data_IF_377518084700
#
_entry.id   IF_377518084700
#
_cell.length_a   1.000
_cell.length_b   1.000
_cell.length_c   1.000
_cell.angle_alpha   90.00
_cell.angle_beta   90.00
_cell.angle_gamma   90.00
#
_symmetry.space_group_name_H-M   'P 1'
#
loop_
_entity.id
_entity.type
_entity.pdbx_description
1 polymer ?
#
# COMPACT_ATOMS: atom_id res chain seq x y z
N UNK A 1 -25.33 -7.05 -14.40
CA UNK A 1 -26.39 -6.52 -13.29
C UNK A 1 -27.56 -6.99 -13.36
N UNK A 2 -28.48 -7.52 -12.59
CA UNK A 2 -29.42 -8.45 -12.46
C UNK A 2 -29.92 -10.35 -13.05
N UNK A 3 -28.67 -10.10 -13.74
CA UNK A 3 -28.11 -12.18 -14.10
C UNK A 3 -27.84 -12.79 -12.22
N UNK A 4 -28.31 -13.75 -12.86
CA UNK A 4 -27.82 -14.75 -11.84
C UNK A 4 -26.55 -15.87 -12.24
N UNK A 5 -26.10 -16.39 -11.18
CA UNK A 5 -24.74 -17.21 -11.17
C UNK A 5 -25.15 -18.01 -10.13
N UNK A 6 -24.51 -19.40 -10.43
CA UNK A 6 -24.73 -20.76 -8.99
C UNK A 6 -23.22 -20.55 -9.13
N UNK A 7 -23.02 -20.42 -7.84
CA UNK A 7 -21.73 -21.07 -7.27
C UNK A 7 -21.43 -21.87 -6.14
N UNK A 8 -21.27 -23.54 -6.50
CA UNK A 8 -20.31 -24.06 -5.60
C UNK A 8 -19.31 -24.17 -5.39
N UNK A 9 -19.77 -24.11 -3.40
CA UNK A 9 -18.51 -24.05 -2.87
C UNK A 9 -18.28 -25.51 -1.64
N UNK A 10 -17.38 -25.95 -2.10
CA UNK A 10 -16.53 -27.06 -1.34
C UNK A 10 -15.38 -26.52 -0.06
N UNK A 11 -15.86 -26.60 1.22
CA UNK A 11 -15.25 -26.37 2.65
C UNK A 11 -14.59 -27.43 2.99
N UNK A 12 -13.09 -27.33 3.63
CA UNK A 12 -12.80 -28.24 4.64
C UNK A 12 -13.60 -29.21 5.38
N UNK A 13 -13.40 -30.52 5.68
CA UNK A 13 -14.32 -30.92 6.89
C UNK A 13 -15.25 -30.59 6.50
N UNK A 14 -16.42 -30.27 4.97
CA UNK A 14 -17.58 -30.62 4.72
C UNK A 14 -18.07 -31.60 4.25
N UNK A 15 -19.08 -32.33 4.39
CA UNK A 15 -19.64 -33.61 3.92
C UNK A 15 -20.03 -33.53 2.82
N UNK A 16 -20.65 -32.29 2.01
CA UNK A 16 -21.15 -31.63 0.88
C UNK A 16 -20.94 -30.28 0.37
N UNK A 17 -20.50 -30.05 -1.00
CA UNK A 17 -21.05 -28.61 -1.49
C UNK A 17 -22.36 -28.05 -0.87
N UNK A 18 -22.23 -26.75 -0.84
CA UNK A 18 -22.57 -25.55 -0.84
C UNK A 18 -23.56 -24.70 -1.31
N UNK A 19 -24.60 -25.10 -2.23
CA UNK A 19 -24.75 -23.93 -3.11
C UNK A 19 -25.56 -22.50 -3.13
N UNK A 20 -24.95 -21.74 -3.80
CA UNK A 20 -25.69 -20.36 -3.53
C UNK A 20 -26.12 -20.08 -4.72
N UNK A 21 -27.20 -19.65 -5.03
CA UNK A 21 -28.07 -18.92 -6.62
C UNK A 21 -27.52 -16.99 -5.95
N UNK A 22 -26.70 -16.37 -7.22
CA UNK A 22 -26.06 -14.65 -6.85
C UNK A 22 -27.07 -14.11 -7.62
N UNK A 23 -27.20 -13.11 -7.02
CA UNK A 23 -27.96 -12.13 -8.10
C UNK A 23 -26.32 -11.16 -8.34
N UNK A 24 -26.46 -11.02 -9.46
CA UNK A 24 -25.08 -9.78 -9.85
C UNK A 24 -25.74 -8.32 -9.58
N UNK A 25 -25.13 -7.82 -8.72
CA UNK A 25 -25.24 -6.33 -8.41
C UNK A 25 -23.86 -5.00 -8.43
N UNK A 26 -24.19 -4.42 -8.17
CA UNK A 26 -23.06 -3.07 -8.03
C UNK A 26 -22.49 -3.47 -6.36
N UNK A 27 -21.25 -3.76 -6.58
CA UNK A 27 -20.43 -3.85 -5.60
C UNK A 27 -19.52 -2.53 -5.29
N UNK A 28 -19.45 -2.25 -4.52
CA UNK A 28 -18.55 -1.33 -3.63
C UNK A 28 -17.45 -1.79 -3.33
N UNK A 29 -16.38 -1.32 -4.08
CA UNK A 29 -15.31 -0.93 -4.17
C UNK A 29 -14.03 -0.20 -3.20
N UNK A 30 -13.99 -0.01 -1.94
CA UNK A 30 -13.39 0.82 -1.77
C UNK A 30 -12.06 1.21 -1.91
N UNK A 31 -11.85 2.73 -2.11
CA UNK A 31 -10.39 3.15 -1.98
C UNK A 31 -9.15 2.29 -0.52
N UNK A 32 -10.23 2.72 0.13
CA UNK A 32 -9.21 2.76 1.61
C UNK A 32 -9.64 1.04 1.96
N UNK A 33 -9.36 -0.09 2.37
CA UNK A 33 -9.48 -0.96 2.67
C UNK A 33 -9.76 -1.54 4.28
N UNK A 34 -8.08 -0.97 4.44
CA UNK A 34 -7.98 -0.92 5.74
C UNK A 34 -7.61 0.27 6.44
N UNK A 35 -7.94 0.26 7.70
CA UNK A 35 -7.67 1.76 8.80
C UNK A 35 -7.83 0.97 10.19
N UNK A 36 -6.62 1.09 10.99
CA UNK A 36 -6.53 0.44 12.43
C UNK A 36 -5.46 0.84 12.91
N UNK A 37 -5.38 0.95 14.54
CA UNK A 37 -4.04 1.58 15.21
C UNK A 37 -3.16 0.37 15.04
N UNK A 38 -2.39 0.92 14.83
CA UNK A 38 -1.04 -0.09 14.70
C UNK A 38 -0.22 -0.08 16.27
N UNK A 39 -0.45 0.78 16.91
CA UNK A 39 -0.21 0.91 18.04
C UNK A 39 -0.67 2.03 18.92
N UNK A 40 -0.30 2.33 20.07
CA UNK A 40 -1.87 3.31 20.92
C UNK A 40 -1.66 4.57 20.58
N UNK A 41 -0.50 5.13 19.45
CA UNK A 41 -0.50 6.21 18.89
C UNK A 41 -0.69 6.33 17.76
N UNK A 42 -0.12 5.47 16.80
CA UNK A 42 -0.17 5.50 15.14
C UNK A 42 -1.28 4.93 14.78
N UNK A 43 -1.65 5.50 14.00
CA UNK A 43 -2.70 5.16 13.02
C UNK A 43 -2.16 4.52 11.52
N UNK A 44 -3.11 3.55 10.82
CA UNK A 44 -2.51 3.22 9.45
C UNK A 44 -3.85 3.41 8.90
N UNK A 45 -3.53 3.54 7.50
CA UNK A 45 -4.73 3.94 6.42
C UNK A 45 -4.12 3.71 5.10
N UNK A 46 -4.20 2.16 4.80
CA UNK A 46 -4.06 1.22 3.58
C UNK A 46 -5.04 2.11 2.31
N UNK A 47 -4.35 2.65 1.75
CA UNK A 47 -5.09 2.96 0.06
C UNK A 47 -4.70 2.50 -1.22
N UNK A 48 -4.99 1.26 -0.91
CA UNK A 48 -4.81 0.08 -1.80
C UNK A 48 -5.34 0.07 -3.49
N UNK A 49 -6.46 0.66 -3.10
CA UNK A 49 -7.55 0.03 -4.59
C UNK A 49 -7.69 1.26 -5.38
N UNK A 50 -6.37 2.48 -5.62
CA UNK A 50 -6.68 3.45 -6.47
C UNK A 50 -7.63 4.46 -6.10
N UNK A 51 -7.50 5.59 -6.63
CA UNK A 51 -8.07 6.73 -6.57
C UNK A 51 -9.47 6.82 -7.09
N UNK A 52 -10.45 6.78 -6.59
CA UNK A 52 -11.91 6.57 -7.20
C UNK A 52 -12.74 7.50 -6.38
N UNK A 53 -13.62 8.10 -6.61
CA UNK A 53 -14.65 9.36 -6.16
C UNK A 53 -14.85 9.48 -5.19
N UNK A 54 -14.82 8.53 -4.50
CA UNK A 54 -14.96 8.99 -2.69
C UNK A 54 -13.84 8.51 -1.72
N UNK A 55 -12.55 8.33 -2.33
CA UNK A 55 -11.37 8.39 -2.15
C UNK A 55 -11.10 9.44 -0.65
N UNK A 56 -11.49 10.40 -0.59
CA UNK A 56 -11.32 11.78 0.13
C UNK A 56 -11.92 11.60 1.55
N UNK A 57 -13.09 10.96 0.95
CA UNK A 57 -14.65 11.39 1.71
C UNK A 57 -14.66 9.45 2.88
N UNK A 58 -13.35 8.62 2.22
CA UNK A 58 -13.45 7.24 2.89
C UNK A 58 -12.00 7.73 3.80
N UNK A 59 -10.97 8.40 3.53
CA UNK A 59 -9.95 8.68 4.10
C UNK A 59 -10.50 9.43 5.43
N UNK A 60 -11.64 10.83 5.27
CA UNK A 60 -11.86 11.51 6.33
C UNK A 60 -12.51 10.91 7.01
N UNK A 61 -13.51 9.47 7.21
CA UNK A 61 -13.76 8.88 7.78
C UNK A 61 -13.11 7.67 8.16
N UNK A 62 -12.01 7.30 7.77
CA UNK A 62 -11.08 6.55 8.68
C UNK A 62 -10.26 7.27 9.40
N UNK A 63 -9.52 8.52 9.09
CA UNK A 63 -9.06 9.32 10.17
C UNK A 63 -9.78 9.90 10.80
N UNK A 64 -11.14 10.26 11.09
CA UNK A 64 -12.13 10.56 12.34
C UNK A 64 -12.14 9.36 13.23
N UNK A 65 -12.41 7.98 12.76
CA UNK A 65 -12.03 6.59 13.54
C UNK A 65 -11.15 6.14 13.94
N UNK A 66 -10.15 6.79 13.57
CA UNK A 66 -8.35 6.30 14.28
C UNK A 66 -8.33 7.78 15.48
N UNK A 67 -8.85 8.60 15.19
CA UNK A 67 -9.08 9.81 16.44
C UNK A 67 -9.77 9.54 17.43
N UNK A 68 -10.87 8.74 17.73
CA UNK A 68 -11.71 8.32 18.45
C UNK A 68 -11.28 7.21 19.22
N UNK A 69 -9.85 6.95 18.92
CA UNK A 69 -9.48 5.34 19.02
C UNK A 69 -7.54 6.06 19.45
N UNK A 70 -7.88 7.39 20.17
CA UNK A 70 -6.73 8.18 20.41
C UNK A 70 -5.44 7.99 19.66
N UNK A 71 -5.56 8.10 17.90
CA UNK A 71 -4.13 8.36 17.03
C UNK A 71 -3.82 9.56 17.44
N UNK A 72 -2.35 10.00 17.36
CA UNK A 72 -1.80 10.93 17.38
C UNK A 72 -1.02 11.26 16.15
N UNK A 73 -0.35 10.19 15.34
CA UNK A 73 0.32 10.26 13.78
C UNK A 73 -0.25 9.35 12.76
N UNK A 74 -0.65 9.78 12.12
CA UNK A 74 -0.51 9.17 10.81
C UNK A 74 -0.30 8.10 9.71
N UNK A 75 0.15 6.66 9.74
CA UNK A 75 0.84 6.38 8.22
C UNK A 75 -0.45 6.08 6.75
N UNK A 76 -0.16 6.93 6.51
CA UNK A 76 -0.30 6.51 4.68
C UNK A 76 -0.05 5.36 3.79
N UNK A 77 -0.80 4.84 3.49
CA UNK A 77 0.17 3.80 2.98
C UNK A 77 -0.26 3.57 1.52
N UNK A 78 0.58 3.87 0.43
CA UNK A 78 0.20 4.05 -1.21
C UNK A 78 0.94 2.63 -1.72
N UNK A 79 1.26 1.95 -1.10
CA UNK A 79 2.21 0.83 -1.68
C UNK A 79 1.29 0.13 -2.68
N UNK A 80 1.46 -0.04 -3.72
CA UNK A 80 1.24 -1.03 -4.83
C UNK A 80 -0.27 -0.27 -5.33
N UNK A 81 -0.50 1.01 -5.27
CA UNK A 81 -1.43 2.01 -5.31
C UNK A 81 -1.19 2.76 -6.88
N UNK A 82 -1.38 1.72 -8.01
CA UNK A 82 -1.59 2.28 -9.37
C UNK A 82 -1.93 3.66 -10.00
N UNK A 83 -2.41 4.90 -8.80
CA UNK A 83 -3.34 5.75 -9.07
C UNK A 83 -4.93 5.55 -9.55
N UNK A 84 -5.11 6.61 -10.40
CA UNK A 84 -6.55 6.80 -10.50
C UNK A 84 -6.93 8.44 -10.58
N UNK A 85 -8.32 8.77 -10.15
CA UNK A 85 -9.15 9.96 -10.22
C UNK A 85 -8.09 11.13 -9.92
N UNK A 86 -7.34 12.04 -10.95
CA UNK A 86 -6.82 13.10 -10.56
C UNK A 86 -7.48 14.33 -9.57
N UNK A 87 -8.84 14.00 -9.81
CA UNK A 87 -9.50 14.92 -8.74
C UNK A 87 -9.08 14.89 -7.32
N UNK A 88 -9.40 13.56 -7.25
CA UNK A 88 -8.89 12.51 -5.60
C UNK A 88 -7.85 12.51 -5.14
N UNK A 89 -6.60 12.83 -6.02
CA UNK A 89 -5.59 12.91 -5.37
C UNK A 89 -5.02 14.42 -4.85
N UNK A 90 -5.55 15.46 -5.61
CA UNK A 90 -6.13 16.66 -4.94
C UNK A 90 -6.24 17.11 -3.91
N UNK A 91 -7.77 16.15 -3.71
CA UNK A 91 -8.28 15.98 -2.32
C UNK A 91 -8.11 15.40 -1.13
N UNK A 92 -7.25 14.47 -1.64
CA UNK A 92 -6.66 13.52 -0.46
C UNK A 92 -5.30 14.31 -0.35
N UNK A 93 -4.53 15.16 -1.15
CA UNK A 93 -3.42 16.22 -0.97
C UNK A 93 -4.22 17.36 0.08
N UNK A 94 -4.67 17.79 -0.27
CA UNK A 94 -5.67 19.06 0.05
C UNK A 94 -6.07 18.57 1.71
N UNK A 95 -6.20 17.95 2.14
CA UNK A 95 -6.43 17.01 3.64
C UNK A 95 -5.22 17.60 4.87
N UNK A 96 -3.56 17.67 3.68
CA UNK A 96 -2.61 17.75 4.73
C UNK A 96 -1.81 18.92 4.30
N UNK A 97 -1.99 19.30 3.16
CA UNK A 97 -1.57 20.82 2.38
C UNK A 97 -2.24 21.92 2.68
N UNK A 98 -1.79 23.00 2.92
CA UNK A 98 -2.67 24.28 2.96
C UNK A 98 -3.33 24.87 1.54
N UNK A 99 -4.59 25.52 1.71
CA UNK A 99 -5.48 25.81 0.55
C UNK A 99 -4.58 27.05 -0.36
N UNK A 100 -4.72 26.33 -1.41
CA UNK A 100 -4.48 27.30 -2.29
C UNK A 100 -3.25 26.82 -3.00
N UNK A 101 -1.78 26.10 -2.14
CA UNK A 101 -0.47 25.81 -2.49
C UNK A 101 -0.87 24.83 -3.88
N UNK A 102 0.08 24.53 -4.88
CA UNK A 102 0.15 23.71 -5.75
C UNK A 102 0.23 21.86 -5.47
N UNK A 103 -0.44 21.19 -5.86
CA UNK A 103 -0.81 19.86 -6.02
C UNK A 103 0.40 19.21 -7.15
N UNK A 104 -0.17 19.64 -8.35
CA UNK A 104 0.81 19.20 -9.72
C UNK A 104 0.42 20.19 -10.27
N UNK A 105 1.73 19.82 -11.03
CA UNK A 105 1.85 21.14 -12.23
C UNK A 105 1.73 20.03 -13.79
N UNK A 106 0.80 20.76 -14.99
CA UNK A 106 0.56 19.69 -15.87
C UNK A 106 1.27 20.89 -17.22
N UNK A 107 2.57 19.95 -17.96
CA UNK A 107 3.09 21.13 -19.36
C UNK A 107 3.10 19.78 -20.17
N UNK A 108 2.77 20.85 -20.87
CA UNK A 108 2.87 20.20 -22.35
C UNK A 108 4.13 20.34 -23.58
N UNK A 109 4.48 19.84 -24.70
CA UNK A 109 5.18 20.96 -25.78
C UNK A 109 4.07 22.26 -26.42
N UNK A 110 2.79 21.37 -26.40
CA UNK A 110 2.25 22.44 -27.57
C UNK A 110 1.68 23.11 -27.14
N UNK A 111 0.95 24.82 -27.94
CA UNK A 111 0.02 25.61 -27.34
C UNK A 111 -0.78 25.14 -26.90
N UNK A 112 -1.21 24.22 -27.61
CA UNK A 112 -3.00 23.18 -26.93
C UNK A 112 -3.05 22.48 -25.62
N UNK A 113 -1.58 22.14 -25.21
CA UNK A 113 -1.46 21.91 -23.69
C UNK A 113 -1.34 23.37 -23.18
N UNK A 114 -2.06 24.05 -22.54
CA UNK A 114 -1.79 25.42 -21.27
C UNK A 114 -0.86 24.60 -20.32
N UNK A 115 0.34 24.87 -19.77
CA UNK A 115 0.83 25.00 -18.19
C UNK A 115 -0.21 25.15 -17.58
N UNK A 116 -1.05 24.08 -16.44
CA UNK A 116 -1.98 24.72 -15.79
C UNK A 116 -0.87 23.90 -13.88
N UNK A 117 -1.61 24.67 -13.19
CA UNK A 117 -1.39 24.17 -12.04
C UNK A 117 -3.01 24.09 -11.46
N UNK A 118 -2.50 23.13 -10.85
CA UNK A 118 -3.70 22.29 -10.06
C UNK A 118 -3.23 22.45 -8.58
N UNK A 119 -3.91 23.00 -7.59
CA UNK A 119 -4.24 23.63 -6.28
C UNK A 119 -5.27 22.94 -5.48
N UNK A 120 -4.27 22.88 -4.24
CA UNK A 120 -5.42 21.99 -3.43
C UNK A 120 -6.82 22.64 -2.60
N UNK A 121 -7.75 22.41 -2.33
CA UNK A 121 -9.08 22.80 -2.36
C UNK A 121 -9.07 23.14 -0.97
N UNK A 122 -10.37 24.05 -0.49
CA UNK A 122 -10.77 24.22 1.11
C UNK A 122 -11.12 22.74 1.35
N UNK A 123 -10.73 23.19 3.03
CA UNK A 123 -11.44 21.88 3.61
C UNK A 123 -10.78 21.79 5.23
N UNK A 124 -10.71 20.47 5.63
CA UNK A 124 -10.22 20.47 7.00
C UNK A 124 -8.45 20.25 6.67
N UNK A 125 -8.08 20.79 7.52
CA UNK A 125 -6.58 20.30 6.78
C UNK A 125 -5.87 19.57 8.16
N UNK A 126 -5.25 18.35 8.30
CA UNK A 126 -4.82 17.76 9.64
C UNK A 126 -3.43 17.81 9.95
N UNK A 127 -3.05 18.06 11.19
CA UNK A 127 -1.87 18.64 11.26
C UNK A 127 -0.77 17.60 12.14
N UNK A 128 -1.25 16.50 12.42
CA UNK A 128 -0.37 15.35 12.97
C UNK A 128 0.55 15.12 12.37
N UNK A 129 1.31 14.21 12.97
CA UNK A 129 2.84 13.58 12.26
C UNK A 129 2.08 12.42 11.15
N UNK A 130 3.10 12.80 9.58
CA UNK A 130 2.26 11.92 8.47
C UNK A 130 3.43 11.19 7.68
N UNK A 131 3.58 9.97 7.93
CA UNK A 131 4.30 9.25 7.39
C UNK A 131 3.34 9.09 5.69
N UNK A 132 4.14 9.27 4.48
CA UNK A 132 3.75 8.51 3.05
C UNK A 132 4.29 7.42 3.08
N UNK A 133 3.73 5.61 2.83
CA UNK A 133 4.91 4.55 2.40
C UNK A 133 4.00 4.39 0.78
N UNK A 134 5.54 4.25 0.00
CA UNK A 134 5.03 3.90 -1.58
C UNK A 134 6.25 2.42 -1.45
N UNK A 135 5.92 2.36 -2.83
CA UNK A 135 6.92 1.19 -3.58
C UNK A 135 7.03 1.38 -4.92
N UNK A 136 7.38 0.71 -5.53
CA UNK A 136 7.23 0.43 -7.25
C UNK A 136 6.25 0.46 -8.00
N UNK A 137 5.09 -0.10 -6.88
CA UNK A 137 3.90 -0.51 -7.49
C UNK A 137 2.98 1.13 -7.33
N UNK A 138 3.62 2.04 -6.77
CA UNK A 138 2.77 3.36 -6.63
C UNK A 138 2.86 4.37 -7.73
N UNK A 139 2.17 4.53 -8.09
CA UNK A 139 2.18 5.13 -9.59
C UNK A 139 1.02 6.32 -9.65
N UNK A 140 1.40 7.23 -10.56
CA UNK A 140 0.41 8.23 -11.03
C UNK A 140 -0.21 9.36 -9.32
N UNK A 141 -1.19 9.01 -9.54
CA UNK A 141 -2.26 9.85 -8.60
C UNK A 141 -1.51 9.75 -6.84
N UNK A 142 -0.85 8.42 -7.01
CA UNK A 142 -0.29 8.01 -5.83
C UNK A 142 1.05 9.23 -5.66
N UNK A 143 1.90 9.13 -6.44
CA UNK A 143 2.98 9.82 -6.71
C UNK A 143 2.97 11.60 -6.57
N UNK A 144 1.53 11.75 -7.29
CA UNK A 144 1.18 12.99 -6.86
C UNK A 144 0.65 13.51 -5.42
N UNK A 145 0.55 12.45 -4.45
CA UNK A 145 0.50 13.04 -2.90
C UNK A 145 1.46 12.93 -2.14
N UNK A 146 2.30 11.78 -3.05
CA UNK A 146 3.87 11.59 -2.11
C UNK A 146 4.67 12.54 -2.65
N UNK A 147 4.28 13.14 -3.96
CA UNK A 147 5.61 14.33 -4.24
C UNK A 147 5.49 15.50 -3.74
N UNK A 148 3.92 15.97 -3.40
CA UNK A 148 3.21 17.30 -2.68
C UNK A 148 3.92 16.91 -1.56
N UNK A 149 3.43 16.47 -0.64
CA UNK A 149 3.51 15.64 0.80
C UNK A 149 5.35 16.28 1.02
N UNK A 150 6.01 15.76 0.27
CA UNK A 150 6.97 15.37 0.46
C UNK A 150 8.20 17.15 -0.06
N UNK A 151 7.30 17.62 -1.23
CA UNK A 151 7.78 19.22 -1.39
C UNK A 151 7.56 19.80 -0.48
N UNK A 152 6.72 20.15 0.12
CA UNK A 152 6.31 20.49 1.07
C UNK A 152 6.71 20.51 2.76
N UNK A 153 7.09 19.48 2.87
CA UNK A 153 7.84 19.07 3.97
C UNK A 153 6.82 18.80 4.88
N UNK A 154 5.74 18.19 4.63
CA UNK A 154 4.24 17.86 5.28
C UNK A 154 4.13 16.95 5.99
N UNK A 155 5.25 16.03 5.89
CA UNK A 155 5.61 14.63 6.18
C UNK A 155 6.75 13.60 5.48
N UNK A 156 7.01 12.86 5.93
CA UNK A 156 7.92 11.66 5.41
C UNK A 156 7.53 10.52 4.45
N UNK A 157 8.37 10.40 3.11
CA UNK A 157 8.17 9.67 3.06
C UNK A 157 9.06 8.29 3.04
N UNK A 158 8.58 7.25 3.21
CA UNK A 158 9.16 6.10 3.51
C UNK A 158 8.84 4.85 2.57
N UNK A 159 9.70 3.91 2.55
CA UNK A 159 9.84 3.40 1.09
C UNK A 159 10.63 2.68 0.28
N UNK A 160 10.59 2.20 -0.66
CA UNK A 160 11.18 2.57 -2.20
C UNK A 160 10.97 2.96 -3.15
N UNK A 161 11.67 3.09 -3.79
CA UNK A 161 11.34 4.43 -5.32
C UNK A 161 9.91 4.05 -5.82
N UNK A 162 8.89 5.03 -6.45
CA UNK A 162 7.88 5.03 -6.81
C UNK A 162 7.76 4.57 -8.98
N UNK A 163 6.76 4.42 -9.43
CA UNK A 163 6.91 3.81 -10.84
C UNK A 163 7.58 4.74 -11.16
N UNK A 164 7.54 5.60 -11.24
CA UNK A 164 7.58 6.83 -12.38
C UNK A 164 6.50 6.82 -13.97
N UNK A 165 5.43 7.18 -13.45
CA UNK A 165 4.20 7.69 -14.62
C UNK A 165 3.73 8.99 -13.95
N UNK A 166 4.20 9.84 -15.22
CA UNK A 166 3.90 11.15 -14.98
C UNK A 166 3.36 11.55 -16.08
N UNK A 167 3.49 10.65 -17.58
CA UNK A 167 2.33 11.11 -18.49
C UNK A 167 0.69 11.69 -18.22
N UNK A 168 0.33 12.61 -19.04
CA UNK A 168 -1.01 13.24 -19.28
C UNK A 168 -1.55 12.65 -20.52
N UNK A 169 -2.71 11.46 -20.08
CA UNK A 169 -2.75 11.24 -21.55
C UNK A 169 -4.55 11.49 -21.32
N UNK A 170 -4.49 11.73 -22.70
CA UNK A 170 -6.61 12.29 -23.02
C UNK A 170 -6.83 11.26 -23.88
N UNK A 171 -7.96 11.27 -23.96
CA UNK A 171 -8.70 10.17 -24.47
C UNK A 171 -9.52 10.78 -25.94
N UNK A 172 -9.56 10.27 -27.04
CA UNK A 172 -9.88 11.25 -27.96
C UNK A 172 -11.36 10.13 -28.98
N UNK A 173 -12.54 9.97 -28.70
CA UNK A 173 -13.12 9.32 -28.84
C UNK A 173 -13.49 9.21 -30.43
N UNK A 174 -13.76 7.85 -30.83
CA UNK A 174 -13.35 7.55 -32.53
C UNK A 174 -14.96 6.68 -32.84
N UNK A 175 -14.79 6.94 -33.97
CA UNK A 175 -16.55 6.19 -34.50
C UNK A 175 -16.33 4.46 -34.04
N UNK A 176 -17.64 3.90 -33.74
CA UNK A 176 -18.11 3.14 -33.63
C UNK A 176 -17.94 2.38 -32.16
N UNK A 177 -17.75 3.80 -30.93
CA UNK A 177 -17.34 3.15 -29.96
C UNK A 177 -16.20 2.89 -29.20
N UNK A 178 -15.04 2.93 -30.04
CA UNK A 178 -13.48 2.99 -30.29
C UNK A 178 -13.24 4.38 -29.86
N UNK A 179 -11.97 4.57 -28.89
CA UNK A 179 -10.93 5.82 -28.67
C UNK A 179 -9.30 5.58 -28.74
N UNK A 180 -9.00 6.93 -29.11
CA UNK A 180 -7.38 6.81 -28.55
C UNK A 180 -6.96 7.54 -27.65
N UNK A 181 -6.38 6.26 -27.17
CA UNK A 181 -5.03 7.33 -25.96
C UNK A 181 -4.23 7.86 -26.37
N UNK A 182 -3.95 9.09 -26.35
CA UNK A 182 -2.87 9.81 -26.91
C UNK A 182 -2.14 10.75 -25.65
N UNK A 183 -0.97 10.90 -25.36
CA UNK A 183 -0.08 11.38 -23.96
C UNK A 183 0.31 13.02 -24.62
N UNK A 184 -0.56 14.03 -24.31
CA UNK A 184 -0.46 15.33 -24.51
C UNK A 184 0.34 15.82 -23.54
N UNK A 185 0.90 15.53 -22.16
CA UNK A 185 1.69 16.70 -21.09
C UNK A 185 2.08 15.88 -20.85
N UNK A 186 3.04 15.70 -19.14
CA UNK A 186 3.67 15.72 -18.25
C UNK A 186 3.18 16.56 -16.87
N UNK A 187 3.25 15.37 -15.93
CA UNK A 187 2.98 16.23 -14.40
C UNK A 187 4.38 16.54 -14.21
N UNK A 188 4.31 17.11 -13.16
CA UNK A 188 5.56 17.51 -12.14
C UNK A 188 4.76 18.17 -10.60
N UNK A 189 5.75 17.39 -10.03
CA UNK A 189 5.60 17.67 -8.44
C UNK A 189 5.53 19.41 -8.05
N UNK A 190 4.90 19.71 -6.92
CA UNK A 190 4.92 21.34 -6.90
C UNK A 190 6.52 22.51 -7.24
N UNK A 191 7.19 21.63 -6.85
CA UNK A 191 8.44 22.44 -7.03
C UNK A 191 9.32 22.07 -8.27
N UNK A 192 8.55 21.41 -9.23
CA UNK A 192 9.11 21.14 -10.72
C UNK A 192 9.43 20.01 -10.90
N UNK A 193 9.69 19.29 -10.01
CA UNK A 193 10.52 17.49 -10.12
C UNK A 193 9.25 17.09 -11.17
N UNK A 194 9.89 16.37 -12.51
CA UNK A 194 8.92 15.69 -13.27
C UNK A 194 8.92 14.11 -12.41
N UNK A 195 7.54 13.76 -12.85
CA UNK A 195 7.16 12.47 -11.96
C UNK A 195 7.93 11.38 -13.37
N UNK A 196 7.80 11.29 -14.41
CA UNK A 196 8.12 10.55 -15.33
C UNK A 196 9.40 10.22 -15.36
N UNK A 197 9.57 8.84 -15.22
CA UNK A 197 10.84 8.06 -15.69
C UNK A 197 11.08 7.94 -17.09
N UNK A 198 12.00 8.03 -17.10
CA UNK A 198 13.08 8.61 -18.31
C UNK A 198 13.28 7.11 -19.21
N UNK A 199 12.67 7.04 -20.36
CA UNK A 199 12.50 5.61 -21.05
C UNK A 199 12.76 5.73 -22.47
N UNK A 200 13.96 6.86 -22.65
CA UNK A 200 14.36 7.32 -24.10
C UNK A 200 15.35 6.15 -24.43
N UNK A 201 15.50 5.56 -23.68
CA UNK A 201 17.15 4.59 -24.26
C UNK A 201 16.62 3.21 -23.57
N UNK A 202 15.39 2.55 -23.36
CA UNK A 202 15.23 1.46 -23.26
C UNK A 202 13.58 1.20 -24.38
N UNK A 203 13.38 -0.34 -24.01
CA UNK A 203 12.30 -0.65 -24.81
C UNK A 203 11.00 -0.36 -23.63
N UNK A 204 9.76 -0.47 -24.00
CA UNK A 204 8.76 -0.40 -23.66
C UNK A 204 8.43 -1.43 -22.28
N UNK A 205 8.92 -2.53 -22.83
CA UNK A 205 9.59 -3.74 -21.63
C UNK A 205 10.35 -3.36 -20.85
N UNK A 206 11.10 -2.39 -20.58
CA UNK A 206 11.98 -1.76 -19.35
C UNK A 206 11.52 -0.67 -18.77
N UNK A 207 10.58 -0.58 -19.67
CA UNK A 207 9.56 0.43 -18.84
C UNK A 207 8.37 0.13 -17.41
N UNK A 208 8.22 -1.03 -17.91
CA UNK A 208 7.30 -2.09 -17.42
C UNK A 208 7.79 -3.30 -16.44
N UNK A 209 8.95 -3.77 -16.49
CA UNK A 209 9.53 -4.48 -16.14
C UNK A 209 10.64 -4.38 -15.10
N UNK A 210 11.10 -2.86 -14.66
CA UNK A 210 11.51 -2.23 -13.67
C UNK A 210 10.91 -1.79 -12.32
N UNK A 211 9.74 -2.51 -12.26
CA UNK A 211 8.91 -2.35 -10.86
C UNK A 211 9.44 -3.13 -10.12
N UNK A 212 9.39 -3.59 -8.67
CA UNK A 212 9.11 -4.25 -7.59
C UNK A 212 7.67 -5.12 -7.85
N UNK A 213 7.47 -5.37 -9.11
CA UNK A 213 6.18 -5.55 -8.97
C UNK A 213 5.84 -6.85 -8.01
N UNK A 214 4.31 -7.52 -7.71
CA UNK A 214 3.70 -8.58 -7.03
C UNK A 214 4.26 -9.77 -7.37
N UNK A 215 4.76 -9.57 -9.07
CA UNK A 215 5.28 -10.91 -9.36
C UNK A 215 6.93 -10.59 -9.57
N UNK A 216 7.33 -10.94 -8.53
CA UNK A 216 9.28 -10.81 -8.04
C UNK A 216 9.87 -11.39 -9.24
N UNK A 217 10.66 -10.93 -10.33
CA UNK A 217 11.22 -10.98 -11.37
C UNK A 217 12.73 -11.14 -10.62
N UNK A 218 13.56 -12.29 -10.57
CA UNK A 218 14.85 -12.40 -10.04
C UNK A 218 15.57 -11.33 -9.78
N UNK A 219 16.17 -10.57 -8.92
CA UNK A 219 16.88 -9.96 -8.25
C UNK A 219 17.73 -9.64 -9.79
N UNK A 220 18.22 -8.89 -10.49
CA UNK A 220 18.87 -9.23 -11.69
C UNK A 220 20.59 -8.42 -11.19
N UNK A 221 21.30 -9.38 -10.94
CA UNK A 221 22.68 -9.24 -9.88
C UNK A 221 23.41 -9.10 -11.79
N UNK A 222 23.51 -7.89 -11.30
CA UNK A 222 24.22 -7.15 -12.00
C UNK A 222 23.91 -5.37 -11.12
N UNK A 223 24.97 -4.94 -10.44
CA UNK A 223 25.62 -3.95 -9.96
C UNK A 223 25.54 -2.95 -10.84
N UNK A 224 24.23 -2.49 -11.69
CA UNK A 224 23.70 -1.10 -12.54
C UNK A 224 24.97 -0.32 -11.88
N UNK A 225 25.35 0.10 -11.99
CA UNK A 225 26.05 2.04 -11.70
C UNK A 225 24.90 2.80 -11.59
N UNK A 226 24.75 3.26 -10.63
CA UNK A 226 23.68 4.30 -9.72
C UNK A 226 23.36 5.29 -10.83
N UNK A 227 22.18 5.15 -11.94
CA UNK A 227 21.56 5.98 -13.03
C UNK A 227 21.97 7.54 -12.52
N UNK A 228 22.75 7.77 -13.09
CA UNK A 228 23.11 9.64 -13.02
C UNK A 228 21.87 10.55 -12.85
N UNK A 229 21.05 10.99 -11.95
CA UNK A 229 19.79 11.27 -11.73
C UNK A 229 19.76 13.00 -13.62
N UNK A 230 18.94 12.57 -14.30
CA UNK A 230 18.87 13.63 -15.68
C UNK A 230 18.38 14.42 -15.32
N UNK A 231 17.23 14.99 -14.29
CA UNK A 231 16.72 15.75 -13.79
C UNK A 231 17.80 17.10 -13.31
N UNK A 232 16.85 18.39 -12.92
CA UNK A 232 17.50 19.49 -12.23
C UNK A 232 17.26 19.15 -10.64
N UNK A 233 18.49 19.22 -9.72
CA UNK A 233 18.20 19.02 -8.42
C UNK A 233 16.89 20.17 -7.79
N UNK A 234 16.35 19.93 -7.00
CA UNK A 234 15.36 20.39 -6.50
C UNK A 234 15.36 20.57 -5.17
N UNK A 235 15.54 21.39 -4.27
CA UNK A 235 15.53 21.82 -2.62
C UNK A 235 14.23 21.85 -2.10
N UNK A 236 13.52 21.04 -1.42
CA UNK A 236 11.99 20.72 -0.69
C UNK A 236 12.03 22.10 0.35
N UNK A 237 10.99 22.05 0.62
CA UNK A 237 10.75 23.04 1.80
C UNK A 237 11.90 22.37 2.81
N UNK A 238 11.39 21.44 3.32
CA UNK A 238 12.59 20.36 4.55
C UNK A 238 13.55 20.83 4.06
N UNK A 239 14.28 21.08 2.87
CA UNK A 239 16.04 20.98 2.94
C UNK A 239 16.49 20.06 2.26
N UNK A 240 15.66 19.16 1.64
CA UNK A 240 16.30 18.08 1.09
C UNK A 240 16.60 18.00 -0.58
N UNK A 241 17.21 17.71 -1.04
CA UNK A 241 17.54 18.28 -2.57
C UNK A 241 17.74 16.45 -3.28
N UNK A 242 16.15 16.84 -4.80
CA UNK A 242 15.42 15.09 -5.12
C UNK A 242 15.91 15.74 -6.55
N UNK A 243 16.06 14.75 -7.25
CA UNK A 243 15.67 15.20 -9.06
C UNK A 243 14.70 14.72 -9.49
N UNK A 244 14.27 14.79 -10.73
CA UNK A 244 13.22 14.53 -11.55
C UNK A 244 13.59 13.37 -12.45
N UNK A 245 12.06 13.22 -13.28
CA UNK A 245 13.00 11.89 -14.14
C UNK A 245 12.62 10.49 -13.72
N UNK A 246 12.32 10.04 -12.51
CA UNK A 246 12.61 8.89 -12.00
C UNK A 246 11.37 8.56 -10.82
N UNK A 247 10.28 9.15 -10.81
CA UNK A 247 9.27 8.58 -9.43
C UNK A 247 9.72 9.54 -8.50
N UNK A 248 9.06 8.79 -7.40
CA UNK A 248 9.14 10.03 -6.00
C UNK A 248 10.30 9.19 -5.43
N UNK A 249 11.84 9.08 -5.37
CA UNK A 249 12.55 9.12 -4.28
C UNK A 249 12.12 8.75 -2.90
N UNK A 250 11.96 8.12 -1.86
CA UNK A 250 11.57 8.17 -0.35
C UNK A 250 12.89 8.65 0.59
N UNK A 251 12.30 9.49 1.39
CA UNK A 251 13.00 10.13 2.45
C UNK A 251 14.04 9.11 3.34
N UNK A 252 13.43 7.81 3.29
CA UNK A 252 13.92 6.86 4.16
C UNK A 252 13.79 5.69 3.44
N UNK A 253 15.34 5.24 2.63
CA UNK A 253 14.90 3.89 2.54
C UNK A 253 14.53 2.58 2.94
N UNK A 254 13.70 1.78 2.65
CA UNK A 254 13.36 0.54 3.36
C UNK A 254 12.91 -0.53 2.80
N UNK A 255 13.51 -1.73 2.83
CA UNK A 255 13.47 -2.50 1.43
C UNK A 255 12.23 -3.54 2.33
N UNK A 256 11.49 -3.79 1.25
CA UNK A 256 10.27 -4.54 1.72
C UNK A 256 10.68 -6.15 2.29
N UNK A 257 9.47 -6.81 2.55
CA UNK A 257 9.75 -7.84 3.34
C UNK A 257 10.15 -9.21 1.62
N UNK A 258 11.52 -9.63 2.09
CA UNK A 258 11.77 -10.92 1.18
C UNK A 258 10.79 -11.46 1.15
N UNK A 259 10.38 -12.24 0.25
CA UNK A 259 9.79 -13.66 0.67
C UNK A 259 10.51 -14.53 -0.64
N UNK A 260 11.20 -15.13 -0.04
CA UNK A 260 12.44 -16.10 -0.55
C UNK A 260 11.41 -17.70 -0.82
N UNK A 261 11.70 -18.12 -1.74
CA UNK A 261 10.91 -19.68 -2.19
C UNK A 261 11.08 -20.55 -1.01
N UNK A 262 11.44 -20.38 0.11
CA UNK A 262 11.36 -20.74 1.59
C UNK A 262 10.36 -20.14 2.28
N UNK A 263 9.94 -18.81 2.05
CA UNK A 263 8.92 -18.21 2.61
C UNK A 263 7.87 -18.08 2.17
N UNK A 264 7.86 -18.51 0.99
CA UNK A 264 6.46 -18.67 0.08
C UNK A 264 5.86 -20.25 0.20
N UNK A 265 7.04 -21.28 0.49
CA UNK A 265 6.48 -22.65 1.23
C UNK A 265 5.87 -22.40 2.24
N UNK A 266 6.17 -21.92 3.30
CA UNK A 266 6.36 -21.83 4.70
C UNK A 266 4.68 -21.24 4.68
N UNK A 267 4.40 -20.33 3.40
CA UNK A 267 2.97 -19.30 4.11
C UNK A 267 1.89 -20.28 3.32
N UNK A 268 2.17 -20.97 2.29
CA UNK A 268 1.40 -21.76 1.50
C UNK A 268 1.01 -23.18 2.73
N UNK A 269 2.04 -23.98 3.33
CA UNK A 269 2.16 -24.96 4.31
C UNK A 269 1.25 -24.31 5.49
N UNK A 270 1.33 -22.84 6.06
CA UNK A 270 0.40 -22.13 6.71
C UNK A 270 -0.84 -21.92 6.58
N UNK A 271 -1.29 -21.78 5.30
CA UNK A 271 -2.61 -21.59 4.58
C UNK A 271 -3.27 -22.73 5.21
N UNK A 272 -2.52 -24.03 4.34
CA UNK A 272 -3.55 -25.55 4.84
C UNK A 272 -3.46 -25.86 5.87
N UNK A 273 -2.61 -26.21 6.89
CA UNK A 273 -2.39 -26.13 8.15
C UNK A 273 -3.38 -25.42 8.93
N UNK A 274 -3.82 -24.21 8.60
CA UNK A 274 -4.89 -23.20 9.60
C UNK A 274 -6.50 -23.43 8.60
N UNK A 275 -6.60 -24.09 7.60
CA UNK A 275 -7.73 -24.68 6.66
C UNK A 275 -7.94 -25.67 7.34
N UNK A 276 -7.14 -26.55 7.62
CA UNK A 276 -7.48 -27.81 8.40
C UNK A 276 -8.12 -27.84 10.34
N UNK A 277 -6.95 -26.78 10.78
CA UNK A 277 -7.47 -26.54 12.10
C UNK A 277 -8.84 -26.08 12.71
N UNK A 278 -8.73 -24.99 11.66
CA UNK A 278 -9.82 -24.39 11.74
C UNK A 278 -11.84 -24.88 11.68
N UNK A 279 -11.27 -26.13 10.32
CA UNK A 279 -12.00 -27.01 10.04
C UNK A 279 -12.32 -28.40 10.95
N UNK A 280 -11.44 -28.37 12.09
CA UNK A 280 -11.20 -28.91 13.35
C UNK A 280 -10.79 -30.62 13.03
N UNK A 281 -9.96 -30.51 12.09
CA UNK A 281 -9.37 -32.02 10.75
C UNK A 281 -7.94 -32.21 12.01
N UNK A 282 -7.34 -30.84 12.77
CA UNK A 282 -5.90 -31.42 13.21
C UNK A 282 -6.13 -31.81 15.01
N UNK A 283 -6.15 -33.22 15.48
CA UNK A 283 -6.41 -34.04 16.49
C UNK A 283 -5.26 -33.57 17.31
N UNK A 284 -6.07 -32.99 18.64
CA UNK A 284 -5.60 -32.42 19.73
C UNK A 284 -5.98 -31.43 20.01
N UNK A 285 -6.27 -30.53 18.93
CA UNK A 285 -6.63 -28.83 18.37
C UNK A 285 -8.09 -28.55 18.09
N UNK A 286 -8.75 -29.24 18.62
CA UNK A 286 -9.92 -29.23 17.91
C UNK A 286 -10.67 -27.85 18.76
N UNK A 287 -10.21 -27.23 19.48
CA UNK A 287 -10.28 -26.10 20.45
C UNK A 287 -10.28 -24.85 19.57
N UNK A 288 -9.23 -24.78 18.35
CA UNK A 288 -9.45 -24.28 17.26
C UNK A 288 -10.44 -24.04 16.30
N UNK A 289 -11.50 -25.07 15.74
CA UNK A 289 -12.60 -25.07 15.37
C UNK A 289 -12.81 -23.75 14.98
N UNK A 290 -13.58 -23.30 14.18
CA UNK A 290 -14.03 -21.90 13.73
C UNK A 290 -15.33 -22.14 13.06
N UNK A 291 -16.22 -22.54 13.30
CA UNK A 291 -17.72 -22.69 12.52
C UNK A 291 -18.38 -21.71 12.18
N UNK A 292 -18.02 -20.32 12.49
CA UNK A 292 -18.54 -19.09 12.29
C UNK A 292 -17.37 -17.88 12.63
N UNK A 293 -17.67 -17.03 11.30
CA UNK A 293 -16.47 -16.28 11.00
C UNK A 293 -17.22 -14.96 11.99
N UNK A 294 -16.11 -13.94 12.44
CA UNK A 294 -17.44 -13.08 13.73
C UNK A 294 -17.23 -11.65 12.85
N UNK A 295 -16.59 -11.33 11.51
CA UNK A 295 -16.55 -10.31 10.84
C UNK A 295 -15.45 -9.26 11.69
N UNK A 296 -15.11 -9.36 12.43
CA UNK A 296 -14.20 -8.06 13.18
C UNK A 296 -12.97 -8.11 12.35
N UNK A 297 -12.93 -6.73 12.13
CA UNK A 297 -11.61 -6.20 11.04
C UNK A 297 -10.65 -5.84 12.13
N UNK A 298 -10.34 -5.73 13.25
CA UNK A 298 -9.21 -5.36 14.27
C UNK A 298 -9.12 -6.37 15.34
N UNK A 299 -8.01 -6.54 15.23
CA UNK A 299 -7.50 -7.30 16.26
C UNK A 299 -7.40 -6.51 17.57
N UNK A 300 -7.27 -7.24 18.72
CA UNK A 300 -7.04 -6.77 19.89
C UNK A 300 -5.49 -7.37 20.21
N UNK A 301 -4.59 -6.20 20.78
CA UNK A 301 -3.34 -7.04 21.54
C UNK A 301 -3.06 -8.23 21.95
N UNK A 302 -2.92 -8.84 21.77
CA UNK A 302 -2.29 -10.33 22.43
C UNK A 302 -3.86 -11.44 21.97
N UNK A 303 -4.66 -10.60 21.22
CA UNK A 303 -5.27 -11.86 20.10
C UNK A 303 -4.14 -12.91 19.38
N UNK A 304 -4.78 -14.46 19.51
CA UNK A 304 -4.30 -15.11 19.12
C UNK A 304 -2.96 -15.37 19.23
N UNK A 305 -2.53 -16.35 20.10
CA UNK A 305 -1.37 -16.56 20.26
C UNK A 305 -1.15 -17.84 19.60
N UNK A 306 0.42 -18.10 19.25
CA UNK A 306 0.36 -19.44 18.71
C UNK A 306 1.86 -19.64 19.47
N UNK A 307 1.28 -20.83 20.74
CA UNK A 307 1.61 -21.77 21.48
C UNK A 307 2.55 -22.77 20.64
N UNK A 308 3.95 -23.14 21.25
CA UNK A 308 4.76 -24.06 20.94
C UNK A 308 3.86 -25.40 20.21
N UNK A 309 3.21 -26.14 21.33
CA UNK A 309 2.30 -27.24 20.85
C UNK A 309 2.08 -27.08 19.59
N UNK A 310 1.18 -25.84 19.13
CA UNK A 310 0.73 -25.86 17.95
C UNK A 310 1.58 -25.33 16.57
N UNK A 311 3.06 -24.97 17.07
CA UNK A 311 3.76 -24.95 16.09
C UNK A 311 4.72 -25.95 15.99
N UNK A 312 4.76 -26.95 17.24
CA UNK A 312 5.21 -28.30 17.05
C UNK A 312 4.22 -28.79 15.96
N UNK A 313 3.03 -29.01 16.00
CA UNK A 313 2.42 -29.46 15.01
C UNK A 313 2.39 -28.95 13.58
N UNK A 314 2.45 -27.73 13.82
CA UNK A 314 2.79 -27.11 12.43
C UNK A 314 3.84 -28.17 11.51
N UNK A 315 4.95 -27.97 12.41
CA UNK A 315 6.26 -28.67 12.03
C UNK A 315 5.84 -30.17 11.42
N UNK A 316 5.12 -31.11 12.27
CA UNK A 316 4.88 -32.86 11.68
C UNK A 316 3.85 -32.16 10.54
N UNK A 317 2.80 -31.15 10.53
CA UNK A 317 2.24 -31.31 9.10
C UNK A 317 2.92 -30.87 7.83
N UNK A 318 3.91 -29.80 8.03
CA UNK A 318 4.39 -29.41 7.08
C UNK A 318 5.72 -30.21 6.69
N UNK A 319 6.09 -31.12 7.33
CA UNK A 319 7.15 -32.11 7.09
C UNK A 319 6.66 -32.95 6.55
N UNK A 320 5.18 -33.84 6.43
CA UNK A 320 4.69 -34.92 6.33
C UNK A 320 3.96 -34.43 4.82
N UNK A 321 4.13 -33.75 4.08
CA UNK A 321 3.75 -33.04 2.47
C UNK A 321 5.19 -33.11 1.86
N UNK A 322 5.58 -34.04 1.57
CA UNK A 322 6.49 -34.20 0.88
C UNK A 322 6.72 -33.48 -0.80
N UNK A 323 5.72 -32.78 -1.18
CA UNK A 323 5.68 -32.34 -2.31
C UNK A 323 6.09 -31.25 -2.14
N UNK A 324 5.75 -30.09 -0.68
CA UNK A 324 6.20 -28.73 -0.55
C UNK A 324 8.05 -28.49 -0.03
N UNK A 325 8.51 -29.91 -0.19
CA UNK A 325 10.13 -29.61 0.01
C UNK A 325 10.51 -28.83 1.58
N UNK A 326 9.71 -29.21 2.78
CA UNK A 326 10.14 -28.73 3.57
C UNK A 326 10.57 -29.35 4.70
N UNK A 327 11.52 -29.13 5.78
CA UNK A 327 12.34 -29.94 6.43
C UNK A 327 11.99 -29.03 8.14
N UNK A 328 12.60 -29.89 8.92
CA UNK A 328 12.11 -29.51 10.45
C UNK A 328 13.34 -28.25 10.50
N UNK A 329 14.36 -28.34 9.72
CA UNK A 329 15.43 -27.45 10.28
C UNK A 329 15.67 -26.08 9.42
N UNK A 330 14.56 -26.11 8.35
CA UNK A 330 14.55 -24.64 7.55
C UNK A 330 13.48 -24.33 8.41
N UNK A 331 12.45 -25.13 8.51
CA UNK A 331 10.90 -24.52 8.94
C UNK A 331 11.54 -23.38 10.61
N UNK A 332 12.50 -24.14 11.37
CA UNK A 332 12.79 -23.77 12.33
C UNK A 332 13.72 -22.40 12.33
N UNK A 333 14.40 -22.56 11.19
CA UNK A 333 15.35 -21.29 10.76
C UNK A 333 14.63 -19.86 10.45
N UNK A 334 13.20 -19.94 9.91
CA UNK A 334 12.08 -19.43 9.48
C UNK A 334 11.21 -19.01 11.03
N UNK A 335 11.42 -19.98 11.93
CA UNK A 335 9.96 -20.07 13.27
C UNK A 335 9.35 -18.72 13.05
N UNK A 336 9.61 -17.27 13.58
CA UNK A 336 8.87 -16.29 13.82
C UNK A 336 8.08 -16.26 12.54
N UNK A 337 8.89 -15.96 11.46
CA UNK A 337 8.10 -16.20 10.31
C UNK A 337 6.90 -17.02 9.45
N UNK A 338 7.37 -18.43 10.20
CA UNK A 338 6.01 -19.42 10.00
C UNK A 338 5.17 -18.82 10.97
N UNK A 339 5.00 -18.84 11.89
CA UNK A 339 4.30 -18.66 13.83
C UNK A 339 3.12 -17.18 12.90
N UNK A 340 4.08 -16.44 12.41
CA UNK A 340 3.28 -15.04 12.34
C UNK A 340 2.79 -15.12 10.68
N UNK A 341 3.00 -16.09 9.97
CA UNK A 341 1.84 -16.86 8.68
C UNK A 341 0.92 -17.85 9.47
N UNK A 342 0.92 -18.42 10.48
CA UNK A 342 -0.03 -19.43 10.69
C UNK A 342 -1.08 -18.69 11.34
N UNK A 343 -0.32 -17.40 12.37
CA UNK A 343 -1.05 -16.33 12.70
C UNK A 343 -2.13 -15.45 12.30
N UNK A 344 -1.42 -14.91 10.93
CA UNK A 344 -2.39 -13.94 9.71
C UNK A 344 -3.54 -14.88 9.26
N UNK A 345 -3.07 -16.06 9.33
CA UNK A 345 -4.37 -17.03 8.42
C UNK A 345 -5.38 -17.39 9.50
N UNK A 346 -4.76 -17.53 10.66
CA UNK A 346 -6.54 -17.52 12.11
C UNK A 346 -6.70 -16.30 12.05
N UNK A 347 -6.62 -15.03 12.26
CA UNK A 347 -6.98 -13.93 12.14
C UNK A 347 -8.04 -13.58 10.98
N UNK A 348 -7.32 -14.39 9.52
CA UNK A 348 -8.22 -14.32 8.57
C UNK A 348 -9.69 -15.22 8.90
N UNK A 349 -9.11 -16.32 9.04
CA UNK A 349 -10.28 -17.77 9.24
C UNK A 349 -11.13 -16.99 10.39
N UNK A 350 -11.19 -16.55 11.65
CA UNK A 350 -11.72 -16.23 12.96
C UNK A 350 -12.67 -15.07 12.64
N UNK A 351 -11.80 -13.96 12.36
CA UNK A 351 -12.04 -12.44 12.33
C UNK A 351 -12.58 -12.17 10.28
N UNK A 352 -11.67 -11.58 9.83
CA UNK A 352 -11.89 -10.97 8.28
C UNK A 352 -10.02 -11.02 7.72
N UNK A 353 -10.07 -10.85 6.74
CA UNK A 353 -9.25 -10.45 5.69
C UNK A 353 -8.50 -9.07 6.11
N UNK A 354 -8.93 -8.36 6.55
CA UNK A 354 -8.44 -7.08 6.97
C UNK A 354 -7.72 -7.30 8.85
N UNK A 355 -8.28 -8.24 9.46
CA UNK A 355 -7.79 -8.73 10.66
C UNK A 355 -6.41 -9.52 10.27
N UNK A 356 -6.68 -10.45 9.34
CA UNK A 356 -4.91 -11.20 8.98
C UNK A 356 -4.24 -9.81 8.30
N UNK A 357 -4.52 -9.19 7.97
CA UNK A 357 -3.80 -7.94 6.95
C UNK A 357 -2.87 -6.92 8.27
N UNK A 358 -3.45 -7.02 9.08
CA UNK A 358 -2.84 -6.53 9.85
C UNK A 358 -1.81 -7.10 11.07
N UNK A 359 -2.28 -8.16 11.13
CA UNK A 359 -1.13 -9.33 11.65
C UNK A 359 0.19 -9.09 10.51
N UNK A 360 -0.07 -9.21 9.15
CA UNK A 360 1.28 -9.30 8.17
C UNK A 360 2.23 -7.56 8.63
N UNK A 361 1.42 -6.91 8.56
CA UNK A 361 2.09 -5.56 8.62
C UNK A 361 2.70 -5.16 10.28
N UNK A 362 2.63 -6.01 11.11
CA UNK A 362 3.63 -6.56 12.68
C UNK A 362 4.76 -6.27 12.70
N UNK A 363 4.91 -7.09 11.23
CA UNK A 363 6.65 -7.57 11.35
C UNK A 363 6.79 -6.99 9.59
N UNK A 364 6.51 -6.14 8.87
CA UNK A 364 6.57 -5.60 7.77
C UNK A 364 8.25 -4.43 7.91
N UNK A 365 9.11 -4.69 7.59
CA UNK A 365 10.48 -3.77 8.05
C UNK A 365 9.97 -2.48 7.45
N UNK A 366 9.35 -1.66 6.23
CA UNK A 366 8.69 -0.63 5.75
C UNK A 366 7.93 -0.23 6.51
N UNK A 367 6.84 -0.65 7.30
CA UNK A 367 6.13 -0.24 8.73
C UNK A 367 6.72 -0.03 9.20
N UNK A 368 7.59 -1.09 9.83
CA UNK A 368 8.36 -0.70 11.42
C UNK A 368 9.21 0.50 10.90
N UNK A 369 9.86 0.79 9.89
CA UNK A 369 10.47 2.05 9.50
C UNK A 369 9.53 3.45 9.43
N UNK A 370 8.50 3.05 9.31
CA UNK A 370 7.42 4.33 8.79
C UNK A 370 6.96 4.62 10.21
N UNK A 371 7.19 3.58 11.18
CA UNK A 371 6.96 3.83 12.66
C UNK A 371 8.08 4.94 13.65
N UNK A 372 8.80 4.33 13.25
CA UNK A 372 10.48 4.81 13.42
C UNK A 372 10.51 6.14 13.02
N UNK A 373 9.95 6.57 11.94
CA UNK A 373 10.03 7.58 11.45
C UNK A 373 9.09 8.57 11.74
N UNK A 374 8.24 8.18 12.68
CA UNK A 374 7.35 9.89 13.29
C UNK A 374 7.61 10.67 14.19
N UNK A 375 8.46 10.42 14.95
CA UNK A 375 9.22 11.33 15.71
C UNK A 375 9.90 12.59 14.61
N UNK A 376 10.83 12.01 13.72
CA UNK A 376 11.25 12.86 12.43
C UNK A 376 10.50 13.53 11.83
N UNK A 377 9.10 13.21 11.55
CA UNK A 377 7.83 13.58 10.80
C UNK A 377 7.52 14.70 11.72
N UNK A 378 7.13 14.34 12.98
CA UNK A 378 6.77 15.24 13.71
C UNK A 378 7.54 16.54 13.94
N UNK A 379 9.17 16.43 14.27
CA UNK A 379 10.07 17.57 14.01
C UNK A 379 9.90 18.45 12.39
N UNK A 380 9.99 17.69 11.43
CA UNK A 380 10.05 18.54 10.16
C UNK A 380 8.85 19.39 10.04
N UNK A 381 7.44 18.70 10.49
CA UNK A 381 5.98 19.28 10.57
C UNK A 381 6.29 20.68 11.27
N UNK A 382 6.71 20.65 12.58
CA UNK A 382 6.78 21.82 13.62
C UNK A 382 7.53 22.66 13.27
N UNK A 383 8.99 22.29 12.07
CA UNK A 383 9.75 23.58 11.46
C UNK A 383 9.27 24.41 10.52
N UNK A 384 8.46 23.45 9.55
CA UNK A 384 8.00 24.32 8.63
C UNK A 384 6.96 25.38 9.02
N UNK A 385 5.73 24.81 9.84
CA UNK A 385 4.90 25.25 10.48
C UNK A 385 5.92 26.86 10.73
N UNK A 386 6.41 26.90 11.97
CA UNK A 386 7.50 27.90 12.46
C UNK A 386 7.95 28.95 11.25
N UNK A 387 8.39 28.39 9.91
CA UNK A 387 8.62 28.92 9.22
C UNK A 387 7.95 29.86 8.32
N UNK A 388 6.74 29.24 8.43
CA UNK A 388 5.59 29.54 7.75
C UNK A 388 5.11 31.29 8.63
N UNK A 389 5.44 30.43 9.87
CA UNK A 389 4.47 32.08 10.44
C UNK A 389 5.38 33.35 10.87
N UNK A 390 6.79 32.78 10.81
CA UNK A 390 7.60 34.05 10.36
C UNK A 390 7.62 34.86 8.68
N UNK A 391 6.89 34.27 7.86
CA UNK A 391 6.63 34.69 6.83
C UNK A 391 5.59 35.65 6.46
N UNK A 392 4.72 35.39 7.08
CA UNK A 392 3.46 36.11 7.25
C UNK A 392 3.74 37.49 8.26
N UNK A 393 4.85 37.82 9.38
CA UNK A 393 4.81 38.82 9.88
C UNK A 393 5.74 39.61 9.02
#
# INVERSE_FOLDING_TARGET
EGTRVRVKVERAGGKKPIEFDIVRGGVPFPSIRSHFMLNSRVGYVGLSAGFQETTADELDVAIKDLKKQGMEALILDLRNNVGGLLPQAIEVTSRFVEKGKTVVSVKGRSNYSEAQELKSVGGTTYEFPLVVMINGGSASASEIVAGAIQDYGRGLVVGSESFGKGLVQKIYPLPYGTGLTLTTARYYTPYGRSLQRDYSNGSIYDYFSHSDGPNGGEPADTAKEAVKPKGKPVTTAGGRIYYGGRGIEPDLKAPPLELTTLRYRLSEAAFFFVRDLTAGQIEGFENYKTPKQSFATVLKQGDIVIPDSLFSRFVEFAVGDKENGLTGANIESQASFARSRIREQLATARYSGEAGFQVLLENDPQVLKAIDAIPEARSLAKKIMAKNSDRLE
#
